data_IF_447730766383
#
_entry.id   IF_447730766383
#
_cell.length_a   1.000
_cell.length_b   1.000
_cell.length_c   1.000
_cell.angle_alpha   90.00
_cell.angle_beta   90.00
_cell.angle_gamma   90.00
#
_symmetry.space_group_name_H-M   'P 1'
#
loop_
_entity.id
_entity.type
_entity.pdbx_description
1 polymer ?
#
# COMPACT_ATOMS: atom_id res chain seq x y z
N UNK A 1 10.33 3.98 -46.39
CA UNK A 1 10.61 3.40 -45.10
C UNK A 1 11.99 3.39 -44.68
N UNK A 2 12.85 4.23 -43.57
CA UNK A 2 14.00 4.22 -43.47
C UNK A 2 14.27 3.02 -41.79
N UNK A 3 15.42 2.31 -42.26
CA UNK A 3 15.24 1.28 -41.01
C UNK A 3 16.83 1.78 -40.06
N UNK A 4 16.71 1.70 -38.56
CA UNK A 4 17.92 2.71 -37.56
C UNK A 4 17.29 1.49 -36.77
N UNK A 5 19.06 0.89 -36.39
CA UNK A 5 19.16 0.20 -35.26
C UNK A 5 19.41 1.57 -33.91
N UNK A 6 19.28 1.04 -33.03
CA UNK A 6 19.31 2.00 -31.96
C UNK A 6 19.94 1.27 -30.61
N UNK A 7 20.19 2.02 -29.80
CA UNK A 7 20.53 0.92 -28.70
C UNK A 7 19.34 1.24 -27.54
N UNK A 8 19.41 -0.14 -26.59
CA UNK A 8 17.90 -0.43 -25.52
C UNK A 8 17.82 1.10 -24.63
N UNK A 9 18.82 1.83 -24.02
CA UNK A 9 18.09 2.76 -23.51
C UNK A 9 17.44 3.90 -24.66
N UNK A 10 18.04 4.13 -25.28
CA UNK A 10 17.25 5.17 -26.51
C UNK A 10 16.06 4.70 -26.62
N UNK A 11 15.57 3.33 -27.09
CA UNK A 11 14.84 2.62 -28.06
C UNK A 11 14.04 2.60 -26.47
N UNK A 12 14.46 2.52 -25.29
CA UNK A 12 12.80 2.71 -24.18
C UNK A 12 12.54 4.09 -24.17
N UNK A 13 13.31 4.99 -24.46
CA UNK A 13 13.18 6.26 -24.13
C UNK A 13 11.99 6.70 -25.10
N UNK A 14 12.03 6.11 -26.05
CA UNK A 14 11.39 6.54 -27.59
C UNK A 14 10.03 5.87 -27.30
N UNK A 15 10.40 4.82 -27.16
CA UNK A 15 9.04 3.76 -26.36
C UNK A 15 8.14 4.29 -25.45
N UNK A 16 8.56 4.68 -24.55
CA UNK A 16 7.82 6.13 -23.20
C UNK A 16 7.28 7.00 -23.76
N UNK A 17 7.51 7.52 -24.98
CA UNK A 17 7.51 9.07 -25.57
C UNK A 17 8.55 10.05 -24.34
N UNK A 18 9.61 9.94 -23.57
CA UNK A 18 10.12 10.71 -22.73
C UNK A 18 11.31 11.14 -23.86
N UNK A 19 11.53 10.80 -25.10
CA UNK A 19 12.17 11.49 -26.29
C UNK A 19 11.87 11.44 -27.59
N UNK A 20 11.86 12.42 -28.12
CA UNK A 20 11.02 12.94 -29.34
C UNK A 20 11.84 13.38 -30.45
N UNK A 21 13.56 13.30 -30.49
CA UNK A 21 13.97 12.99 -31.58
C UNK A 21 15.61 11.82 -31.61
N UNK A 22 15.21 11.68 -32.75
CA UNK A 22 16.55 10.94 -32.58
C UNK A 22 17.47 11.60 -33.05
N UNK A 23 19.15 11.72 -32.74
CA UNK A 23 20.52 12.28 -33.67
C UNK A 23 21.05 11.47 -34.01
N UNK A 24 21.51 11.81 -35.18
CA UNK A 24 22.62 11.00 -35.87
C UNK A 24 23.63 11.66 -36.59
N UNK A 25 25.08 11.51 -35.97
CA UNK A 25 26.06 12.02 -36.54
C UNK A 25 25.86 12.01 -38.09
N UNK A 26 26.71 13.27 -38.85
CA UNK A 26 26.70 13.99 -40.13
C UNK A 26 27.89 12.50 -40.62
N UNK A 27 27.27 11.18 -40.67
CA UNK A 27 28.75 10.32 -41.01
C UNK A 27 28.90 10.14 -42.85
N UNK A 28 30.09 9.90 -43.58
CA UNK A 28 29.29 9.72 -44.59
C UNK A 28 28.72 8.44 -44.82
N UNK A 29 28.15 7.70 -44.53
CA UNK A 29 26.84 6.66 -44.07
C UNK A 29 25.62 7.80 -44.15
N UNK A 30 25.37 8.33 -43.43
CA UNK A 30 24.45 9.16 -43.40
C UNK A 30 24.05 10.33 -43.99
N UNK A 31 24.75 10.82 -44.78
CA UNK A 31 25.09 12.05 -45.62
C UNK A 31 24.74 10.85 -46.73
N UNK A 32 25.05 9.89 -47.39
CA UNK A 32 24.79 9.28 -48.55
C UNK A 32 23.19 9.01 -48.49
N UNK A 33 22.89 8.49 -47.45
CA UNK A 33 21.53 7.94 -46.72
C UNK A 33 20.24 9.37 -47.08
N UNK A 34 20.53 10.07 -46.47
CA UNK A 34 19.89 11.67 -46.01
C UNK A 34 20.14 12.14 -47.07
N UNK A 35 21.10 12.63 -48.04
CA UNK A 35 21.18 13.50 -48.70
C UNK A 35 21.18 13.14 -50.52
N UNK A 36 20.24 13.48 -51.52
CA UNK A 36 20.34 14.02 -52.19
C UNK A 36 20.59 14.74 -53.32
N UNK A 37 21.97 14.45 -54.53
CA UNK A 37 22.33 15.76 -54.85
C UNK A 37 21.27 15.86 -56.32
N UNK A 38 21.03 17.48 -56.21
CA UNK A 38 20.28 18.13 -57.28
C UNK A 38 20.74 19.17 -58.08
N UNK A 39 20.99 19.15 -59.29
CA UNK A 39 21.75 20.14 -60.25
C UNK A 39 20.79 21.04 -60.87
N UNK A 40 21.07 22.05 -60.45
CA UNK A 40 20.16 23.63 -61.10
C UNK A 40 21.49 24.59 -60.88
N UNK A 41 21.19 24.96 -62.65
CA UNK A 41 22.35 25.63 -62.74
C UNK A 41 23.55 25.25 -63.27
N UNK A 42 23.91 24.18 -63.34
CA UNK A 42 25.01 23.47 -63.54
C UNK A 42 25.84 23.56 -61.92
N UNK A 43 24.91 23.67 -60.82
CA UNK A 43 25.83 23.58 -59.81
C UNK A 43 24.83 22.91 -58.99
N UNK A 44 25.84 21.41 -58.22
CA UNK A 44 25.59 20.35 -57.55
C UNK A 44 24.87 21.13 -55.83
N UNK A 45 23.85 20.68 -55.69
CA UNK A 45 23.38 21.26 -54.48
C UNK A 45 22.67 19.69 -53.88
N UNK A 46 22.30 19.77 -52.33
CA UNK A 46 22.05 18.29 -51.86
C UNK A 46 20.84 19.02 -51.13
N UNK A 47 19.68 17.82 -51.52
CA UNK A 47 18.34 18.07 -50.66
C UNK A 47 17.90 16.73 -49.55
N UNK A 48 17.72 17.00 -48.61
CA UNK A 48 17.19 16.41 -47.41
C UNK A 48 16.10 15.47 -48.30
N UNK A 49 16.55 14.04 -47.96
CA UNK A 49 15.45 13.08 -48.44
C UNK A 49 14.15 12.81 -47.22
N UNK A 50 13.29 13.15 -47.26
CA UNK A 50 12.01 12.51 -46.64
C UNK A 50 11.73 11.79 -46.17
N UNK A 51 11.55 11.10 -45.16
CA UNK A 51 10.92 9.68 -44.60
C UNK A 51 9.69 9.96 -44.15
N UNK A 52 8.73 9.73 -44.39
CA UNK A 52 7.38 9.75 -43.59
C UNK A 52 7.16 8.69 -42.29
N UNK A 53 7.82 7.78 -42.18
CA UNK A 53 8.35 6.63 -41.40
C UNK A 53 9.58 5.93 -41.12
N UNK A 54 9.95 5.85 -39.63
CA UNK A 54 11.16 5.27 -39.48
C UNK A 54 10.65 3.84 -38.95
N UNK A 55 11.37 2.97 -39.25
CA UNK A 55 11.32 1.43 -38.51
C UNK A 55 12.93 1.63 -37.45
N UNK A 56 12.57 1.65 -36.20
CA UNK A 56 13.46 1.67 -34.81
C UNK A 56 13.63 0.20 -34.49
N UNK A 57 14.80 0.07 -34.52
CA UNK A 57 15.12 -1.06 -33.68
C UNK A 57 16.02 -1.41 -32.81
N UNK A 58 15.74 -2.15 -31.60
CA UNK A 58 16.42 -2.27 -30.96
C UNK A 58 17.73 -3.33 -30.99
N UNK A 59 18.57 -2.83 -31.42
CA UNK A 59 20.03 -4.17 -31.90
C UNK A 59 19.42 -4.51 -33.73
N UNK A 60 20.47 -5.28 -34.48
CA UNK A 60 20.45 -6.11 -35.25
C UNK A 60 19.44 -7.38 -35.21
N UNK A 61 19.01 -7.53 -36.60
CA UNK A 61 17.91 -8.85 -36.37
C UNK A 61 16.16 -8.90 -36.54
N UNK A 62 15.77 -9.37 -37.20
CA UNK A 62 14.41 -9.94 -37.39
C UNK A 62 12.99 -9.72 -36.21
N UNK A 63 14.41 -10.74 -34.71
CA UNK A 63 13.36 -11.05 -34.28
C UNK A 63 13.44 -10.21 -32.80
N UNK A 64 14.39 -8.60 -32.96
CA UNK A 64 14.17 -7.64 -31.65
C UNK A 64 13.46 -6.82 -31.68
N UNK A 65 12.86 -6.46 -30.65
CA UNK A 65 11.92 -5.72 -30.29
C UNK A 65 12.27 -4.01 -30.97
N UNK A 66 11.24 -3.42 -32.22
CA UNK A 66 11.19 -2.63 -32.74
C UNK A 66 9.54 -1.67 -33.23
N UNK A 67 9.72 -0.58 -33.39
CA UNK A 67 8.66 0.31 -33.60
C UNK A 67 8.76 0.85 -34.86
N UNK A 68 7.59 1.20 -35.61
CA UNK A 68 7.27 1.74 -36.69
C UNK A 68 6.61 3.43 -36.30
N UNK A 69 7.56 4.48 -36.16
CA UNK A 69 7.38 5.39 -35.96
C UNK A 69 7.35 6.39 -36.80
N UNK A 70 5.98 7.58 -37.05
CA UNK A 70 5.82 8.58 -37.86
C UNK A 70 7.28 9.98 -37.94
N UNK A 71 8.31 9.99 -39.05
CA UNK A 71 9.18 10.86 -38.74
C UNK A 71 8.21 12.59 -39.80
N UNK A 72 7.87 13.10 -38.52
CA UNK A 72 7.71 14.10 -39.19
C UNK A 72 8.61 15.72 -39.81
N UNK A 73 10.37 15.50 -39.41
CA UNK A 73 10.76 16.22 -40.07
C UNK A 73 12.40 15.70 -39.96
N UNK A 74 13.25 16.05 -40.83
CA UNK A 74 14.44 15.54 -41.24
C UNK A 74 15.55 16.84 -40.91
N UNK A 75 16.08 17.35 -40.04
CA UNK A 75 16.97 18.62 -39.99
C UNK A 75 18.22 18.46 -40.07
N UNK A 76 18.98 18.67 -40.99
CA UNK A 76 20.49 19.54 -40.79
C UNK A 76 20.76 20.17 -39.76
N UNK A 77 21.86 19.92 -38.89
CA UNK A 77 22.32 21.00 -38.21
C UNK A 77 23.89 20.99 -38.58
N UNK A 78 24.43 21.81 -39.30
CA UNK A 78 25.25 22.25 -39.38
C UNK A 78 26.38 22.33 -39.09
N UNK A 79 25.85 22.84 -37.71
CA UNK A 79 26.69 23.49 -36.78
C UNK A 79 27.47 22.74 -35.96
N UNK A 80 26.32 21.23 -35.38
CA UNK A 80 26.95 20.15 -34.83
C UNK A 80 27.40 19.08 -35.68
N UNK A 81 27.17 18.98 -36.68
CA UNK A 81 27.69 17.97 -37.75
C UNK A 81 26.38 17.01 -37.59
N UNK A 82 25.03 17.33 -37.63
CA UNK A 82 24.42 16.02 -37.33
C UNK A 82 23.20 16.02 -37.91
N UNK A 83 22.92 15.30 -37.89
CA UNK A 83 20.81 14.99 -38.31
C UNK A 83 20.09 14.96 -37.30
N UNK A 84 18.93 15.51 -37.47
CA UNK A 84 17.87 15.64 -35.96
C UNK A 84 16.78 15.11 -36.75
N UNK A 85 16.27 13.80 -36.19
CA UNK A 85 14.87 12.87 -36.68
C UNK A 85 13.99 13.71 -35.57
N UNK A 86 12.96 14.18 -36.37
CA UNK A 86 11.82 14.82 -35.29
C UNK A 86 10.43 13.49 -35.53
N UNK A 87 10.43 12.83 -34.48
CA UNK A 87 9.67 11.81 -33.90
C UNK A 87 7.97 11.84 -33.63
N UNK A 88 7.17 11.73 -34.60
CA UNK A 88 5.69 11.80 -33.88
C UNK A 88 5.34 10.43 -33.61
N UNK A 89 3.98 9.93 -33.67
CA UNK A 89 3.42 8.79 -32.64
C UNK A 89 3.70 7.41 -33.40
N UNK A 90 3.90 6.63 -32.44
CA UNK A 90 4.35 5.27 -32.54
C UNK A 90 3.03 4.95 -33.20
N UNK A 91 3.27 4.20 -34.56
CA UNK A 91 1.78 3.22 -35.83
C UNK A 91 1.83 2.04 -35.19
N UNK A 92 3.26 1.57 -35.07
CA UNK A 92 3.21 -0.16 -35.01
C UNK A 92 4.11 -0.64 -33.83
N UNK A 93 4.11 -1.64 -33.31
CA UNK A 93 4.69 -2.56 -32.21
C UNK A 93 5.10 -3.33 -33.08
N UNK A 94 6.53 -3.86 -32.96
CA UNK A 94 7.04 -5.35 -33.53
C UNK A 94 7.85 -6.15 -32.39
N UNK A 95 7.32 -7.63 -32.08
CA UNK A 95 7.91 -8.28 -31.40
C UNK A 95 8.39 -7.39 -29.92
N UNK A 96 7.78 -6.42 -29.81
CA UNK A 96 7.63 -5.88 -28.56
C UNK A 96 6.44 -6.59 -27.26
N UNK A 97 6.68 -7.83 -26.06
CA UNK A 97 5.55 -7.42 -25.10
C UNK A 97 4.89 -6.75 -24.39
N UNK A 98 4.32 -5.55 -24.96
CA UNK A 98 4.18 -4.55 -23.96
C UNK A 98 2.84 -4.67 -23.12
N UNK A 99 2.12 -5.81 -23.47
CA UNK A 99 0.95 -6.77 -22.39
C UNK A 99 1.98 -7.27 -20.87
N UNK A 100 2.76 -7.90 -21.30
CA UNK A 100 3.94 -8.37 -20.48
C UNK A 100 3.96 -7.60 -18.96
N UNK A 101 5.04 -6.14 -19.96
CA UNK A 101 5.92 -5.28 -19.06
C UNK A 101 4.46 -4.60 -18.60
N UNK A 102 3.07 -4.17 -19.32
CA UNK A 102 1.71 -3.36 -18.61
C UNK A 102 1.46 -4.59 -17.03
N UNK A 103 1.72 -5.94 -17.62
CA UNK A 103 0.79 -6.45 -16.28
C UNK A 103 1.98 -7.07 -15.14
N UNK A 104 3.40 -6.74 -15.36
CA UNK A 104 4.43 -6.33 -14.85
C UNK A 104 3.87 -5.59 -13.65
N UNK A 105 3.63 -4.23 -14.22
CA UNK A 105 4.00 -2.71 -13.66
C UNK A 105 2.29 -2.94 -12.90
N UNK A 106 1.32 -3.07 -13.29
CA UNK A 106 -0.12 -3.52 -12.56
C UNK A 106 0.31 -3.86 -11.13
N UNK A 107 0.97 -6.08 -11.58
CA UNK A 107 1.05 -6.40 -9.90
C UNK A 107 1.91 -5.47 -9.20
N UNK A 108 3.07 -4.60 -9.35
CA UNK A 108 3.98 -4.04 -8.52
C UNK A 108 2.92 -2.94 -8.04
N UNK A 109 2.44 -2.15 -8.80
CA UNK A 109 1.56 -1.11 -8.08
C UNK A 109 0.69 -1.46 -7.08
N UNK A 110 -0.19 -2.83 -7.55
CA UNK A 110 -1.45 -3.62 -6.74
C UNK A 110 -0.46 -4.05 -5.07
N UNK A 111 1.25 -4.38 -5.11
CA UNK A 111 1.56 -4.74 -4.36
C UNK A 111 2.15 -3.91 -3.12
N UNK A 112 2.47 -2.51 -4.14
CA UNK A 112 2.72 -0.87 -3.19
C UNK A 112 1.85 -0.35 -2.72
N UNK A 113 0.59 -0.34 -3.57
CA UNK A 113 -0.49 -0.42 -2.76
C UNK A 113 -1.19 -0.77 -1.70
N UNK A 114 -1.34 -2.56 -1.44
CA UNK A 114 -1.26 -3.34 -0.54
C UNK A 114 -0.78 -3.11 0.71
N UNK A 115 0.82 -2.99 0.41
CA UNK A 115 1.98 -2.63 1.51
C UNK A 115 1.26 -1.11 1.65
N UNK A 116 1.32 0.02 1.71
CA UNK A 116 0.77 0.64 1.68
C UNK A 116 -0.66 1.07 2.57
N UNK A 117 -1.55 0.61 2.51
CA UNK A 117 -2.89 0.15 2.59
C UNK A 117 -2.63 -0.60 4.11
N UNK A 118 -1.48 -1.43 4.45
CA UNK A 118 -1.74 -2.05 5.82
C UNK A 118 -0.47 -1.41 6.22
N UNK A 119 0.16 -0.47 6.28
CA UNK A 119 0.81 0.22 7.05
C UNK A 119 0.63 1.42 7.37
N UNK A 120 -1.02 2.41 6.58
CA UNK A 120 -1.61 2.92 7.28
C UNK A 120 -2.72 2.32 7.75
N UNK A 121 -2.89 1.03 8.01
CA UNK A 121 -3.86 0.45 8.98
C UNK A 121 -3.59 0.25 10.04
N UNK A 122 -1.99 0.12 10.46
CA UNK A 122 -1.90 -0.38 11.61
C UNK A 122 -1.59 1.22 12.40
N UNK A 123 -1.29 1.00 13.70
CA UNK A 123 -0.76 1.70 15.20
C UNK A 123 0.38 1.86 15.14
N UNK A 124 1.48 2.48 15.19
CA UNK A 124 2.82 3.11 15.05
C UNK A 124 3.03 2.11 16.48
N UNK A 125 2.69 2.14 17.28
CA UNK A 125 3.40 2.18 18.99
C UNK A 125 3.05 0.65 19.05
N UNK A 126 1.78 0.39 19.15
CA UNK A 126 1.52 -1.19 19.20
C UNK A 126 1.35 -2.64 18.08
N UNK A 127 1.01 -2.13 16.92
CA UNK A 127 1.27 -2.56 15.99
C UNK A 127 -0.27 -3.35 15.71
N UNK A 128 -0.84 -3.17 16.55
CA UNK A 128 -2.16 -3.85 16.54
C UNK A 128 -3.21 -2.91 15.04
N UNK A 129 -4.20 -3.33 14.74
CA UNK A 129 -5.10 -2.02 13.59
C UNK A 129 -5.32 -1.03 14.67
N UNK A 130 -5.57 -0.09 13.58
CA UNK A 130 -6.02 1.73 14.54
C UNK A 130 -7.31 1.63 14.08
N UNK A 131 -7.61 2.70 14.55
CA UNK A 131 -9.21 3.11 15.04
C UNK A 131 -9.94 2.99 13.21
N UNK A 132 -9.17 3.36 12.65
CA UNK A 132 -9.85 3.68 10.96
C UNK A 132 -9.91 2.09 10.37
N UNK A 133 -8.83 1.34 10.15
CA UNK A 133 -9.33 0.00 9.56
C UNK A 133 -10.12 -0.77 10.47
N UNK A 134 -10.68 -0.77 11.70
CA UNK A 134 -11.78 -1.25 12.28
C UNK A 134 -13.39 -0.79 12.11
N UNK A 135 -13.29 0.63 11.64
CA UNK A 135 -14.72 1.07 11.06
C UNK A 135 -14.61 0.30 9.93
N UNK A 136 -13.94 0.32 8.53
CA UNK A 136 -13.86 -0.48 7.93
C UNK A 136 -14.18 -1.66 7.84
N UNK A 137 -13.61 -2.72 8.72
CA UNK A 137 -13.29 -4.06 8.77
C UNK A 137 -15.48 -4.24 9.41
N UNK A 138 -15.95 -3.64 10.41
CA UNK A 138 -16.86 -3.60 10.82
C UNK A 138 -17.90 -3.62 9.76
N UNK A 139 -17.80 -2.48 8.63
CA UNK A 139 -19.27 -2.62 7.69
C UNK A 139 -18.42 -3.68 7.05
N UNK A 140 -17.64 -4.67 6.95
CA UNK A 140 -17.78 -5.95 6.32
C UNK A 140 -18.34 -7.01 7.06
N UNK A 141 -17.64 -6.94 8.29
CA UNK A 141 -18.23 -7.77 9.63
C UNK A 141 -19.74 -8.11 9.27
N UNK A 142 -20.45 -7.17 9.45
CA UNK A 142 -21.58 -7.38 9.69
C UNK A 142 -22.97 -7.19 8.41
N UNK A 143 -21.98 -7.56 7.44
CA UNK A 143 -22.33 -7.99 6.09
C UNK A 143 -22.15 -9.95 6.26
N UNK A 144 -21.70 -10.68 6.91
CA UNK A 144 -21.65 -11.61 7.13
C UNK A 144 -22.82 -12.71 7.56
N UNK A 145 -22.17 -13.89 7.20
CA UNK A 145 -23.95 -14.58 7.14
C UNK A 145 -23.53 -15.10 8.57
N UNK A 146 -22.78 -14.92 9.75
CA UNK A 146 -22.44 -15.16 10.88
C UNK A 146 -22.05 -13.58 12.02
N UNK A 147 -22.57 -12.90 11.12
CA UNK A 147 -22.50 -11.49 11.89
C UNK A 147 -23.19 -11.86 13.25
N UNK A 148 -24.38 -12.66 13.31
CA UNK A 148 -25.61 -12.74 14.70
C UNK A 148 -24.34 -13.27 15.73
N UNK A 149 -23.13 -13.76 15.51
CA UNK A 149 -22.06 -14.03 16.85
C UNK A 149 -20.97 -12.73 16.98
N UNK A 150 -20.97 -12.00 16.25
CA UNK A 150 -20.41 -11.05 15.98
C UNK A 150 -20.42 -10.36 17.55
N UNK A 151 -18.95 -10.33 18.22
CA UNK A 151 -18.60 -9.63 19.36
C UNK A 151 -17.55 -8.30 19.63
N UNK A 152 -18.25 -6.87 20.11
CA UNK A 152 -17.07 -6.13 20.24
C UNK A 152 -16.69 -6.15 21.83
N UNK A 153 -15.47 -6.38 21.84
CA UNK A 153 -14.52 -6.25 23.19
C UNK A 153 -14.10 -5.19 23.51
N UNK A 154 -14.79 -4.23 24.19
CA UNK A 154 -14.05 -2.78 24.30
C UNK A 154 -12.94 -3.26 26.05
N UNK A 155 -11.30 -2.95 25.10
CA UNK A 155 -10.58 -3.17 26.46
C UNK A 155 -9.93 -1.82 26.96
N UNK A 156 -9.78 -1.59 28.49
CA UNK A 156 -9.46 -0.58 28.60
C UNK A 156 -7.91 -0.72 29.89
N UNK A 157 -7.15 0.02 29.78
CA UNK A 157 -5.94 -0.30 30.71
C UNK A 157 -6.14 0.28 32.50
N UNK A 158 -6.30 -0.32 33.03
CA UNK A 158 -6.88 -0.06 34.69
C UNK A 158 -5.56 1.05 35.37
N UNK A 159 -6.13 2.06 35.18
CA UNK A 159 -5.29 3.34 36.26
C UNK A 159 -3.98 3.46 35.30
N UNK A 160 -3.79 3.64 33.84
CA UNK A 160 -3.48 3.83 32.77
C UNK A 160 -2.22 5.39 33.18
N UNK A 161 -2.98 6.34 33.41
CA UNK A 161 -2.30 7.83 33.78
C UNK A 161 -1.44 7.59 35.12
N UNK A 162 -1.73 6.56 35.98
CA UNK A 162 -1.10 6.59 37.24
C UNK A 162 0.38 5.75 36.87
N UNK A 163 0.17 4.83 35.83
CA UNK A 163 1.29 4.25 35.03
C UNK A 163 2.48 5.54 34.93
N UNK A 164 2.16 6.64 34.03
CA UNK A 164 2.42 7.41 33.35
C UNK A 164 3.10 8.55 34.19
N UNK A 165 2.23 8.68 35.43
CA UNK A 165 2.50 9.69 36.05
C UNK A 165 3.48 9.29 37.09
N UNK A 166 3.91 8.11 37.94
CA UNK A 166 4.52 7.51 38.57
C UNK A 166 5.91 6.85 38.42
N UNK A 167 5.77 6.04 36.63
CA UNK A 167 6.98 5.70 35.78
C UNK A 167 7.14 6.47 34.09
N UNK A 168 6.49 7.55 34.27
CA UNK A 168 6.90 7.79 32.65
C UNK A 168 6.67 7.48 31.55
N UNK A 169 6.31 8.75 30.65
CA UNK A 169 5.74 7.63 29.22
C UNK A 169 6.33 6.72 28.45
N UNK A 170 7.37 6.46 28.79
CA UNK A 170 8.14 5.46 27.98
C UNK A 170 7.98 4.01 28.59
N UNK A 171 7.61 4.21 30.02
CA UNK A 171 7.09 2.74 30.53
C UNK A 171 5.97 2.48 30.20
N UNK A 172 4.97 4.04 30.21
CA UNK A 172 3.18 3.88 29.36
C UNK A 172 3.38 2.77 28.13
N UNK A 173 4.32 3.34 27.44
CA UNK A 173 4.18 2.46 25.82
C UNK A 173 4.97 1.21 25.94
N UNK A 174 5.69 1.18 26.48
CA UNK A 174 5.83 -0.56 27.17
C UNK A 174 4.86 -1.03 27.53
N UNK A 175 3.59 -0.88 27.89
CA UNK A 175 2.57 -1.04 28.86
C UNK A 175 1.45 -1.32 27.77
N UNK A 176 1.46 -0.64 27.03
CA UNK A 176 0.72 -0.43 25.68
C UNK A 176 0.70 -1.69 24.72
N UNK A 177 2.13 -1.61 24.09
CA UNK A 177 2.82 -2.48 23.88
C UNK A 177 2.43 -4.08 24.29
N UNK A 178 2.83 -4.07 25.71
CA UNK A 178 2.67 -5.42 26.50
C UNK A 178 1.16 -6.01 26.30
N UNK A 179 0.42 -5.16 26.43
CA UNK A 179 -0.69 -5.31 26.40
C UNK A 179 -1.69 -5.45 24.99
N UNK A 180 -0.72 -4.94 23.99
CA UNK A 180 -1.14 -5.12 22.94
C UNK A 180 -0.83 -6.55 22.41
N UNK A 181 0.28 -7.73 22.46
CA UNK A 181 0.65 -8.44 22.73
C UNK A 181 -0.39 -9.58 23.16
N UNK A 182 -0.63 -9.34 24.06
CA UNK A 182 -1.60 -10.09 24.93
C UNK A 182 -2.73 -10.19 24.23
N UNK A 183 -3.58 -9.15 23.89
CA UNK A 183 -4.69 -9.08 23.06
C UNK A 183 -4.98 -9.87 22.01
N UNK A 184 -3.71 -9.50 20.76
CA UNK A 184 -3.44 -10.42 20.10
C UNK A 184 -3.37 -11.86 19.81
N UNK A 185 -2.28 -12.25 20.68
CA UNK A 185 -2.35 -13.64 21.24
C UNK A 185 -3.36 -14.84 21.52
N UNK A 186 -4.19 -13.65 22.06
CA UNK A 186 -5.66 -14.20 22.62
C UNK A 186 -6.45 -13.96 21.58
N UNK A 187 -6.53 -12.95 20.84
CA UNK A 187 -7.49 -12.78 19.69
C UNK A 187 -7.03 -13.82 18.74
N UNK A 188 -5.69 -14.18 18.38
CA UNK A 188 -5.91 -15.42 17.22
C UNK A 188 -6.21 -16.91 17.82
N UNK A 189 -6.76 -16.92 19.02
CA UNK A 189 -7.88 -18.10 19.54
C UNK A 189 -9.26 -18.01 19.79
N UNK A 190 -9.44 -16.67 19.21
CA UNK A 190 -10.96 -15.94 19.02
C UNK A 190 -11.20 -16.14 17.94
N UNK A 191 -10.33 -16.15 16.69
CA UNK A 191 -10.59 -15.85 15.35
C UNK A 191 -10.75 -14.12 14.94
N UNK A 192 -10.26 -13.55 15.73
CA UNK A 192 -10.61 -12.45 16.20
C UNK A 192 -9.68 -11.14 15.95
N UNK A 193 -9.98 -10.37 15.30
CA UNK A 193 -8.81 -9.02 15.34
C UNK A 193 -8.54 -7.66 16.39
N UNK A 194 -7.74 -7.39 16.61
CA UNK A 194 -7.21 -6.36 17.66
C UNK A 194 -6.75 -4.93 17.24
N UNK A 195 -8.05 -3.38 17.65
CA UNK A 195 -7.38 -2.52 17.08
C UNK A 195 -7.52 -1.62 18.50
N UNK A 196 -6.21 -1.01 17.96
CA UNK A 196 -6.22 0.81 19.25
C UNK A 196 -7.61 1.48 18.84
N UNK A 197 -8.26 1.73 19.40
CA UNK A 197 -9.48 2.65 19.29
C UNK A 197 -8.43 4.13 19.87
N UNK A 198 -7.94 4.47 21.12
CA UNK A 198 -7.11 5.52 21.01
C UNK A 198 -6.34 5.49 22.37
N UNK A 199 -5.82 6.50 22.82
CA UNK A 199 -4.83 6.41 24.05
C UNK A 199 -4.56 5.02 24.68
N UNK A 200 -5.50 4.73 25.73
CA UNK A 200 -4.61 2.98 26.41
C UNK A 200 -6.35 2.11 26.12
N UNK A 201 -6.83 2.35 25.15
CA UNK A 201 -7.96 1.98 24.33
C UNK A 201 -8.20 1.01 23.56
N UNK A 202 -8.89 -0.39 23.64
CA UNK A 202 -8.10 -1.39 22.55
C UNK A 202 -10.19 -1.55 22.02
N UNK A 203 -9.96 -1.93 20.78
CA UNK A 203 -10.97 -2.90 20.57
C UNK A 203 -10.87 -4.26 19.87
N UNK A 204 -11.65 -5.37 20.45
CA UNK A 204 -11.13 -6.99 19.69
C UNK A 204 -12.53 -7.14 19.23
N UNK A 205 -12.36 -6.93 17.96
CA UNK A 205 -13.62 -8.11 16.67
C UNK A 205 -13.57 -9.36 17.02
N UNK A 206 -14.63 -10.11 17.14
CA UNK A 206 -14.39 -11.67 16.91
C UNK A 206 -15.73 -12.43 16.83
N UNK A 207 -15.86 -13.36 15.80
CA UNK A 207 -16.82 -14.06 15.84
C UNK A 207 -16.84 -15.44 17.13
N UNK A 208 -17.77 -15.62 17.90
CA UNK A 208 -17.79 -16.14 19.26
C UNK A 208 -18.95 -16.37 20.05
N UNK A 209 -19.60 -17.06 20.30
CA UNK A 209 -20.58 -17.66 21.18
C UNK A 209 -20.62 -17.02 22.40
N UNK A 210 -21.52 -16.02 23.19
CA UNK A 210 -20.90 -15.33 24.11
C UNK A 210 -20.63 -16.38 25.69
N UNK A 211 -21.16 -17.61 25.99
CA UNK A 211 -20.30 -18.61 27.02
C UNK A 211 -19.02 -18.80 26.30
N UNK A 212 -18.48 -19.28 25.53
CA UNK A 212 -17.41 -19.52 25.17
C UNK A 212 -16.58 -18.03 25.21
N UNK A 213 -16.60 -16.92 24.82
CA UNK A 213 -15.97 -15.68 24.53
C UNK A 213 -15.81 -15.30 26.38
N UNK A 214 -16.95 -15.57 27.13
CA UNK A 214 -16.55 -14.60 28.34
C UNK A 214 -15.33 -15.73 28.74
N UNK A 215 -15.25 -16.97 29.05
CA UNK A 215 -14.43 -17.75 29.64
C UNK A 215 -13.09 -17.61 28.58
N UNK A 216 -12.65 -17.37 27.35
CA UNK A 216 -11.43 -16.84 27.13
C UNK A 216 -11.18 -15.81 27.24
N UNK A 217 -12.03 -14.52 27.73
CA UNK A 217 -12.06 -13.33 27.92
C UNK A 217 -11.44 -13.19 29.15
N UNK A 218 -11.67 -14.05 30.34
CA UNK A 218 -11.45 -14.13 31.76
C UNK A 218 -9.85 -14.67 31.97
N UNK A 219 -9.65 -16.00 30.64
CA UNK A 219 -8.50 -16.61 30.69
C UNK A 219 -7.56 -15.21 30.41
N UNK A 220 -7.47 -14.39 29.04
CA UNK A 220 -6.70 -13.30 28.94
C UNK A 220 -6.45 -12.42 30.39
N UNK A 221 -7.97 -11.64 30.89
CA UNK A 221 -7.57 -10.64 32.11
C UNK A 221 -6.61 -11.59 32.93
N UNK A 222 -6.77 -12.84 33.61
CA UNK A 222 -5.72 -13.15 34.04
C UNK A 222 -4.64 -13.33 33.53
N UNK A 223 -3.94 -13.67 32.07
CA UNK A 223 -2.92 -14.05 31.84
C UNK A 223 -2.48 -12.58 31.82
N UNK A 224 -3.44 -11.67 31.44
CA UNK A 224 -2.20 -9.82 31.24
C UNK A 224 -1.95 -9.90 32.78
N UNK A 225 -2.68 -9.69 33.64
CA UNK A 225 -2.14 -9.76 35.21
C UNK A 225 -0.80 -9.99 35.96
N UNK A 226 -1.21 -11.66 34.88
CA UNK A 226 0.36 -12.89 35.74
C UNK A 226 1.26 -12.16 35.45
N UNK A 227 1.98 -11.76 34.12
CA UNK A 227 3.05 -11.38 33.68
C UNK A 227 2.92 -9.88 34.61
N UNK A 228 4.60 -9.25 34.82
CA UNK A 228 4.97 -7.77 35.52
C UNK A 228 5.60 -7.18 34.31
N UNK A 229 5.63 -5.85 34.56
CA UNK A 229 6.37 -5.35 33.46
C UNK A 229 7.26 -4.40 34.35
N UNK A 230 8.84 -4.72 33.75
CA UNK A 230 9.90 -4.79 34.08
C UNK A 230 10.46 -2.87 34.04
N UNK A 231 10.81 -2.50 35.15
CA UNK A 231 11.09 -1.17 35.68
C UNK A 231 12.33 -1.08 36.58
N UNK A 232 13.46 -0.38 36.04
CA UNK A 232 14.68 -0.55 37.04
C UNK A 232 14.39 -0.47 38.19
N UNK A 233 13.08 0.17 38.86
CA UNK A 233 12.82 0.56 40.34
C UNK A 233 11.56 -0.74 40.73
N UNK A 234 11.16 -1.09 40.05
CA UNK A 234 9.60 -1.74 40.96
C UNK A 234 8.76 -2.47 39.51
N UNK A 235 8.79 -3.53 39.90
CA UNK A 235 7.78 -4.90 38.84
C UNK A 235 6.02 -4.10 38.74
N UNK A 236 5.90 -3.96 37.52
CA UNK A 236 4.27 -3.27 37.77
C UNK A 236 3.59 -4.44 37.10
N UNK A 237 2.39 -4.06 38.02
CA UNK A 237 1.25 -4.97 37.48
C UNK A 237 0.38 -4.34 36.43
N UNK A 238 -0.38 -5.01 35.09
CA UNK A 238 -1.42 -4.04 34.90
C UNK A 238 -2.72 -5.24 34.64
N UNK A 239 -3.75 -4.01 34.77
CA UNK A 239 -5.25 -4.79 34.67
C UNK A 239 -5.83 -4.22 33.60
N UNK A 240 -6.83 -4.89 33.29
CA UNK A 240 -7.90 -4.33 32.49
C UNK A 240 -9.24 -4.20 32.80
N UNK A 241 -10.35 -3.27 32.44
CA UNK A 241 -11.62 -3.37 32.49
C UNK A 241 -11.99 -3.83 30.45
N UNK A 242 -12.77 -5.04 30.91
CA UNK A 242 -13.81 -5.36 29.84
C UNK A 242 -14.91 -5.27 29.83
N UNK A 243 -15.64 -4.40 29.04
CA UNK A 243 -16.64 -4.25 28.73
C UNK A 243 -17.41 -5.27 27.14
N UNK A 244 -18.20 -5.88 26.98
CA UNK A 244 -18.64 -6.78 26.13
C UNK A 244 -20.32 -6.31 25.58
N UNK A 245 -20.49 -6.20 24.25
CA UNK A 245 -21.60 -6.33 23.58
C UNK A 245 -21.61 -7.05 21.97
N UNK A 246 -22.73 -7.45 21.49
CA UNK A 246 -23.28 -8.71 20.93
C UNK A 246 -23.44 -7.65 19.26
N UNK A 247 -23.63 -8.03 18.24
CA UNK A 247 -24.17 -7.30 16.84
C UNK A 247 -25.69 -7.91 16.75
N UNK A 248 -26.65 -8.98 17.45
CA UNK A 248 -27.57 -9.25 17.56
C UNK A 248 -28.28 -8.59 18.51
N UNK A 249 -27.39 -8.23 19.39
CA UNK A 249 -28.51 -6.81 20.51
C UNK A 249 -28.32 -5.89 20.08
N UNK A 250 -28.10 -5.25 18.73
CA UNK A 250 -27.34 -4.00 18.11
C UNK A 250 -28.28 -3.36 17.16
N UNK A 251 -28.99 -2.18 16.50
CA UNK A 251 -29.65 -2.17 15.62
C UNK A 251 -28.49 -0.80 14.71
N UNK A 252 -27.55 -0.56 15.17
CA UNK A 252 -26.55 0.21 14.27
C UNK A 252 -25.36 -0.14 14.85
N UNK A 253 -24.19 0.06 14.23
CA UNK A 253 -22.87 -0.19 14.70
C UNK A 253 -22.38 1.06 15.82
N UNK A 254 -23.04 2.56 15.50
CA UNK A 254 -22.91 3.01 16.71
C UNK A 254 -23.04 2.89 17.84
N UNK A 255 -24.77 2.22 17.84
CA UNK A 255 -25.08 1.70 18.87
C UNK A 255 -24.21 0.09 19.20
N UNK A 256 -23.78 -0.55 18.65
CA UNK A 256 -22.95 -1.89 19.08
C UNK A 256 -21.58 -1.68 19.83
N UNK A 257 -20.98 -0.48 19.13
CA UNK A 257 -20.14 0.06 19.93
C UNK A 257 -19.88 1.09 21.23
N UNK A 258 -20.86 1.50 21.16
CA UNK A 258 -21.28 2.30 22.52
C UNK A 258 -21.54 1.57 23.79
N UNK A 259 -22.91 0.56 23.49
CA UNK A 259 -23.06 -0.61 24.25
C UNK A 259 -21.37 -1.55 24.85
N UNK A 260 -20.66 -1.29 24.00
CA UNK A 260 -19.09 -2.13 24.55
C UNK A 260 -18.56 -1.25 25.38
N UNK A 261 -18.49 0.10 24.56
CA UNK A 261 -18.09 1.06 25.88
C UNK A 261 -18.37 1.20 26.92
N UNK A 262 -19.90 1.64 27.00
CA UNK A 262 -20.76 1.56 28.42
C UNK A 262 -20.42 0.34 29.14
N UNK A 263 -20.59 -1.23 29.06
CA UNK A 263 -19.76 -2.05 29.59
C UNK A 263 -18.73 -1.86 30.17
N UNK A 264 -17.60 -0.85 29.43
CA UNK A 264 -16.28 -0.54 30.20
C UNK A 264 -16.02 -0.25 31.50
N UNK A 265 -17.65 1.38 31.09
CA UNK A 265 -17.61 1.80 32.46
C UNK A 265 -18.13 1.49 33.42
N UNK A 266 -19.25 0.62 33.28
CA UNK A 266 -19.52 -0.50 34.08
C UNK A 266 -18.54 -1.60 35.02
N UNK A 267 -17.90 -2.04 34.14
CA UNK A 267 -16.08 -2.85 34.86
C UNK A 267 -15.57 -1.66 35.24
N UNK A 268 -14.82 -0.45 35.36
CA UNK A 268 -14.38 -0.09 35.80
C UNK A 268 -15.05 0.72 37.14
N UNK A 269 -16.30 1.30 37.26
CA UNK A 269 -17.18 1.45 38.45
C UNK A 269 -17.43 0.68 39.22
N UNK A 270 -17.77 -0.63 39.09
CA UNK A 270 -17.62 -1.93 39.57
C UNK A 270 -16.61 -2.59 40.05
N UNK A 271 -15.46 -1.73 40.34
CA UNK A 271 -14.05 -2.39 40.76
C UNK A 271 -12.63 -2.50 40.26
N UNK A 272 -13.19 -2.48 38.58
CA UNK A 272 -11.93 -2.59 37.66
C UNK A 272 -11.97 -4.05 37.73
N UNK A 273 -10.84 -4.40 36.38
CA UNK A 273 -10.19 -5.86 36.71
C UNK A 273 -11.21 -6.80 36.62
N UNK A 274 -12.10 -6.90 35.27
CA UNK A 274 -13.41 -7.56 35.10
C UNK A 274 -13.99 -7.27 34.18
N UNK A 275 -14.99 -8.05 33.48
CA UNK A 275 -15.26 -8.21 32.03
C UNK A 275 -16.78 -7.49 32.76
N UNK A 276 -17.53 -6.83 32.24
CA UNK A 276 -19.24 -6.39 31.97
C UNK A 276 -19.72 -7.07 30.50
N UNK A 277 -21.31 -7.17 30.46
CA UNK A 277 -21.84 -7.25 29.45
C UNK A 277 -23.12 -6.30 29.41
N UNK A 278 -23.19 -6.00 28.54
CA UNK A 278 -24.88 -5.49 27.93
C UNK A 278 -25.58 -6.18 26.99
N UNK A 279 -26.34 -7.07 27.72
CA UNK A 279 -27.81 -7.64 27.23
C UNK A 279 -28.34 -6.56 27.04
N UNK A 280 -29.66 -7.19 26.21
CA UNK A 280 -30.96 -6.42 25.83
C UNK A 280 -31.66 -6.09 27.64
#
# INVERSE_FOLDING_TARGET
MLHISINKTLFEDILSNSKKQLIKDASKHWKKVLLEPRIIDDKIYYEINKFKKLYLSNGLGSEKPAIVIECKDIIQDKTQNQFIFELGSIIEHKNINVNQKKDELIEKLLREKQELEESIAKDHLTQTYNRRKMDIDLQMFIKQANAKDLAAVFVDADRFKGINDNFGHNTGDRALQYLAKKLQKHALLLEGEVYRYGGEEFVLLCFCPNEQLLKKLNELRIDIKSEKILHPFKEISLSVSMGVAFWKDSNSIENFIKKADEAVYLAKTNGRDRIEVIQK
#
